data_IF_544854956296
#
_entry.id   IF_544854956296
#
_cell.length_a   1.000
_cell.length_b   1.000
_cell.length_c   1.000
_cell.angle_alpha   90.00
_cell.angle_beta   90.00
_cell.angle_gamma   90.00
#
_symmetry.space_group_name_H-M   'P 1'
#
loop_
_entity.id
_entity.type
_entity.pdbx_description
1 polymer ?
#
# COMPACT_ATOMS: atom_id res chain seq x y z
N UNK A 1 -17.49 9.81 -30.63
CA UNK A 1 -16.15 10.10 -31.12
C UNK A 1 -15.95 11.60 -30.47
N UNK A 2 -15.18 11.63 -29.61
CA UNK A 2 -14.71 13.00 -28.75
C UNK A 2 -14.08 13.51 -29.90
N UNK A 3 -14.12 15.14 -30.04
CA UNK A 3 -13.23 15.75 -31.32
C UNK A 3 -11.88 16.49 -31.04
N UNK A 4 -11.11 15.99 -31.77
CA UNK A 4 -9.47 16.04 -31.93
C UNK A 4 -9.22 17.63 -30.85
N UNK A 5 -9.58 18.42 -30.43
CA UNK A 5 -9.62 19.77 -29.78
C UNK A 5 -9.41 19.41 -27.84
N UNK A 6 -9.97 18.03 -27.62
CA UNK A 6 -9.88 17.88 -26.26
C UNK A 6 -8.16 17.14 -26.07
N UNK A 7 -7.48 17.25 -26.53
CA UNK A 7 -6.26 16.23 -26.20
C UNK A 7 -5.22 17.16 -25.30
N UNK A 8 -5.22 17.22 -24.24
CA UNK A 8 -4.11 17.86 -23.47
C UNK A 8 -2.63 17.00 -23.06
N UNK A 9 -1.93 17.88 -22.71
CA UNK A 9 -0.66 17.56 -22.52
C UNK A 9 0.16 17.86 -21.17
N UNK A 10 -0.18 16.66 -20.26
CA UNK A 10 0.31 17.54 -18.57
C UNK A 10 1.70 17.96 -18.53
N UNK A 11 1.22 19.02 -18.11
CA UNK A 11 3.31 19.62 -17.60
C UNK A 11 2.90 19.11 -16.16
N UNK A 12 4.26 18.98 -15.75
CA UNK A 12 4.70 17.99 -14.58
C UNK A 12 3.90 19.04 -13.65
N UNK A 13 2.93 18.30 -12.37
CA UNK A 13 2.42 18.59 -11.24
C UNK A 13 0.55 19.19 -11.25
N UNK A 14 0.08 19.01 -12.45
CA UNK A 14 -1.72 19.37 -12.28
C UNK A 14 -2.25 19.00 -13.36
N UNK A 15 -2.08 17.75 -12.83
CA UNK A 15 -3.08 16.38 -13.89
C UNK A 15 -4.37 16.56 -13.02
N UNK A 16 -4.10 16.05 -11.51
CA UNK A 16 -5.23 15.79 -11.05
C UNK A 16 -5.98 17.31 -10.66
N UNK A 17 -6.18 18.59 -10.58
CA UNK A 17 -6.67 19.61 -10.37
C UNK A 17 -7.62 19.82 -11.48
N UNK A 18 -6.63 19.71 -13.06
CA UNK A 18 -7.36 19.83 -13.89
C UNK A 18 -8.47 18.74 -14.54
N UNK A 19 -8.03 17.82 -14.29
CA UNK A 19 -9.04 16.44 -13.81
C UNK A 19 -10.70 16.76 -13.46
N UNK A 20 -10.58 17.51 -12.22
CA UNK A 20 -11.47 18.00 -11.82
C UNK A 20 -11.66 19.19 -11.73
N UNK A 21 -11.28 20.37 -12.38
CA UNK A 21 -11.92 21.64 -13.30
C UNK A 21 -12.42 20.60 -14.40
N UNK A 22 -12.18 19.61 -15.47
CA UNK A 22 -12.84 19.45 -16.33
C UNK A 22 -14.14 18.57 -16.16
N UNK A 23 -14.26 17.58 -14.65
CA UNK A 23 -15.14 17.41 -13.82
C UNK A 23 -16.32 18.10 -13.46
N UNK A 24 -16.00 19.80 -13.14
CA UNK A 24 -16.89 20.72 -12.86
C UNK A 24 -18.31 20.62 -13.54
N UNK A 25 -18.29 20.19 -14.89
CA UNK A 25 -19.13 20.58 -15.68
C UNK A 25 -19.52 19.05 -16.60
N UNK A 26 -18.93 18.62 -16.32
CA UNK A 26 -18.99 16.76 -16.87
C UNK A 26 -18.88 15.75 -16.58
N UNK A 27 -19.71 14.38 -16.12
CA UNK A 27 -19.25 13.10 -15.67
C UNK A 27 -18.54 12.46 -15.94
N UNK A 28 -17.69 12.80 -17.41
CA UNK A 28 -16.70 11.66 -18.05
C UNK A 28 -15.36 12.63 -18.30
N UNK A 29 -14.63 12.58 -18.16
CA UNK A 29 -13.09 13.10 -18.76
C UNK A 29 -12.21 12.23 -19.27
N UNK A 30 -10.99 12.66 -20.23
CA UNK A 30 -10.17 11.65 -20.98
C UNK A 30 -9.00 12.59 -20.85
N UNK A 31 -7.87 11.77 -20.49
CA UNK A 31 -6.16 12.47 -20.83
C UNK A 31 -5.15 11.33 -21.42
N UNK A 32 -4.67 11.80 -22.70
CA UNK A 32 -3.83 11.18 -23.35
C UNK A 32 -2.57 11.73 -23.34
N UNK A 33 -1.81 10.55 -23.02
CA UNK A 33 -0.06 10.70 -23.11
C UNK A 33 0.15 11.07 -21.92
N UNK A 34 -0.71 10.06 -20.76
CA UNK A 34 -0.05 10.08 -19.24
C UNK A 34 1.13 9.66 -19.38
N UNK A 35 1.92 10.45 -18.37
CA UNK A 35 3.69 10.30 -17.91
C UNK A 35 3.14 9.35 -16.68
N UNK A 36 4.32 8.57 -16.62
CA UNK A 36 4.53 7.75 -15.25
C UNK A 36 4.52 8.71 -14.10
N UNK A 37 3.79 9.49 -13.96
CA UNK A 37 3.42 10.46 -12.05
C UNK A 37 2.51 9.70 -11.62
N UNK A 38 3.27 9.48 -10.36
CA UNK A 38 2.26 9.08 -9.17
C UNK A 38 1.45 9.83 -8.55
N UNK A 39 0.21 9.07 -8.12
CA UNK A 39 -1.12 9.08 -7.80
C UNK A 39 -1.91 9.63 -8.47
N UNK A 40 -2.05 9.54 -9.79
CA UNK A 40 -2.93 10.03 -10.17
C UNK A 40 -4.38 9.73 -10.51
N UNK A 41 -5.86 10.12 -10.25
CA UNK A 41 -7.05 9.98 -10.16
C UNK A 41 -6.82 9.05 -8.34
N UNK A 42 -6.32 9.55 -7.69
CA UNK A 42 -5.79 9.00 -5.99
C UNK A 42 -7.78 10.35 -5.61
N UNK A 43 -8.49 9.29 -4.69
CA UNK A 43 -9.47 9.41 -4.12
C UNK A 43 -10.90 10.34 -5.21
N UNK A 44 -10.52 9.60 -6.62
CA UNK A 44 -11.22 10.51 -7.67
C UNK A 44 -12.93 10.95 -7.10
N UNK A 45 -13.82 11.54 -7.57
CA UNK A 45 -15.03 12.11 -7.26
C UNK A 45 -16.49 10.71 -7.50
N UNK A 46 -16.76 10.04 -6.96
CA UNK A 46 -17.93 8.95 -7.00
C UNK A 46 -19.03 9.35 -8.15
N UNK A 47 -18.77 8.55 -8.81
CA UNK A 47 -19.90 8.12 -10.00
C UNK A 47 -19.56 8.78 -11.15
N UNK A 48 -18.30 9.75 -11.08
CA UNK A 48 -17.11 9.83 -12.40
C UNK A 48 -16.47 8.94 -13.01
N UNK A 49 -16.84 8.84 -14.34
CA UNK A 49 -15.69 8.16 -15.09
C UNK A 49 -14.32 8.71 -16.12
N UNK A 50 -13.32 8.15 -16.17
CA UNK A 50 -12.06 8.57 -16.53
C UNK A 50 -11.50 7.95 -17.41
N UNK A 51 -10.76 8.09 -18.75
CA UNK A 51 -10.18 7.06 -18.73
C UNK A 51 -8.83 7.88 -19.55
N UNK A 52 -7.46 6.97 -19.73
CA UNK A 52 -6.10 7.95 -19.81
C UNK A 52 -5.46 6.69 -21.18
N UNK A 53 -4.79 7.29 -21.78
CA UNK A 53 -3.57 6.65 -22.52
C UNK A 53 -2.15 7.01 -22.33
N UNK A 54 -1.37 6.13 -21.68
CA UNK A 54 -0.26 6.38 -21.47
C UNK A 54 -0.13 5.50 -20.26
N UNK A 55 0.75 5.85 -19.20
CA UNK A 55 1.60 4.76 -17.86
C UNK A 55 0.88 5.75 -16.98
N UNK A 56 0.27 5.24 -16.06
CA UNK A 56 -0.22 5.60 -14.23
C UNK A 56 1.14 5.24 -13.31
N UNK A 57 1.60 6.19 -12.99
CA UNK A 57 2.85 5.71 -11.92
C UNK A 57 2.13 5.09 -11.11
N UNK A 58 3.12 5.11 -9.60
CA UNK A 58 2.61 4.72 -8.33
C UNK A 58 1.26 5.21 -7.89
N UNK A 59 0.72 4.32 -7.52
CA UNK A 59 -0.81 4.89 -7.02
C UNK A 59 -1.98 5.33 -7.31
N UNK A 60 -1.85 4.91 -8.81
CA UNK A 60 -3.36 5.32 -9.99
C UNK A 60 -4.40 4.58 -9.15
N UNK A 61 -5.23 5.62 -9.38
CA UNK A 61 -6.79 5.40 -8.86
C UNK A 61 -6.65 4.51 -7.06
N UNK A 62 -5.88 5.12 -6.48
CA UNK A 62 -6.27 4.78 -4.69
C UNK A 62 -6.95 5.50 -4.50
N UNK A 63 -7.53 4.95 -3.30
CA UNK A 63 -8.87 5.33 -2.57
C UNK A 63 -10.00 5.70 -3.04
N UNK A 64 -10.39 5.12 -4.39
CA UNK A 64 -11.37 5.21 -5.45
C UNK A 64 -12.47 4.86 -4.52
N UNK A 65 -13.67 5.90 -4.45
CA UNK A 65 -14.67 5.58 -3.49
C UNK A 65 -16.26 5.60 -4.67
N UNK A 66 -16.11 4.84 -5.95
CA UNK A 66 -17.12 4.63 -6.71
C UNK A 66 -16.85 5.31 -8.14
N UNK A 67 -15.78 5.73 -8.46
CA UNK A 67 -15.37 6.72 -9.77
C UNK A 67 -15.15 4.79 -10.67
N UNK A 68 -15.53 4.92 -11.93
CA UNK A 68 -15.04 4.18 -13.00
C UNK A 68 -13.64 4.43 -13.75
N UNK A 69 -12.35 3.71 -13.30
CA UNK A 69 -10.84 4.69 -14.16
C UNK A 69 -10.74 3.51 -14.92
N UNK A 70 -10.85 3.57 -16.58
CA UNK A 70 -9.94 3.06 -17.61
C UNK A 70 -8.39 3.65 -17.91
N UNK A 71 -7.48 2.93 -17.42
CA UNK A 71 -6.04 3.43 -18.15
C UNK A 71 -5.83 2.30 -19.42
N UNK A 72 -5.55 2.52 -20.14
CA UNK A 72 -5.06 2.29 -21.74
C UNK A 72 -3.36 2.12 -21.80
N UNK A 73 -2.94 1.40 -20.94
CA UNK A 73 -1.60 1.14 -20.44
C UNK A 73 -0.97 0.61 -18.87
N UNK A 74 0.12 0.61 -19.01
CA UNK A 74 0.41 -0.07 -17.68
C UNK A 74 0.83 0.72 -16.47
N UNK A 75 0.52 0.49 -15.04
CA UNK A 75 0.55 1.38 -13.96
C UNK A 75 1.22 0.69 -12.99
N UNK A 76 2.29 1.58 -12.11
CA UNK A 76 3.34 1.57 -11.41
C UNK A 76 2.39 0.46 -9.95
N UNK A 77 3.62 0.65 -8.81
CA UNK A 77 3.16 0.01 -7.90
C UNK A 77 1.71 0.69 -7.21
N UNK A 78 1.44 -0.72 -6.19
CA UNK A 78 0.42 -0.02 -5.38
C UNK A 78 -1.32 0.79 -6.18
N UNK A 79 -1.51 0.18 -7.31
CA UNK A 79 -2.74 0.40 -8.23
C UNK A 79 -4.02 0.04 -7.39
N UNK A 80 -4.51 1.02 -7.13
CA UNK A 80 -6.43 0.60 -6.96
C UNK A 80 -6.18 0.59 -4.50
N UNK A 81 -5.01 0.75 -4.68
CA UNK A 81 -4.83 0.72 -3.33
C UNK A 81 -5.82 1.77 -2.00
N UNK A 82 -6.28 0.83 -1.12
CA UNK A 82 -7.54 1.16 0.07
C UNK A 82 -8.85 1.53 -0.91
N UNK A 83 -9.06 1.22 -2.15
CA UNK A 83 -10.14 1.42 -2.45
C UNK A 83 -11.29 0.82 -1.81
N UNK A 84 -12.42 1.26 -1.84
CA UNK A 84 -14.12 0.92 -1.04
C UNK A 84 -14.93 0.45 -1.71
N UNK A 85 -15.06 1.17 -3.27
CA UNK A 85 -16.25 1.01 -4.14
C UNK A 85 -16.03 1.65 -5.63
N UNK A 86 -16.57 1.33 -6.73
CA UNK A 86 -15.78 1.78 -8.03
C UNK A 86 -15.24 0.72 -8.66
N UNK A 87 -15.03 0.98 -9.74
CA UNK A 87 -14.06 -0.01 -10.86
C UNK A 87 -13.04 0.85 -11.27
N UNK A 88 -11.59 -0.23 -11.49
CA UNK A 88 -10.23 0.26 -11.98
C UNK A 88 -9.96 -1.06 -13.48
N UNK A 89 -10.09 -0.74 -14.06
CA UNK A 89 -9.41 -1.46 -15.75
C UNK A 89 -8.13 -0.48 -15.81
N UNK A 90 -7.22 -1.69 -15.47
CA UNK A 90 -5.68 -1.30 -16.30
C UNK A 90 -5.21 -2.20 -17.25
N UNK A 91 -5.67 -1.43 -18.80
CA UNK A 91 -5.46 -3.01 -19.64
C UNK A 91 -4.23 -3.01 -20.42
N UNK A 92 -2.73 -2.74 -19.21
CA UNK A 92 -1.36 -3.56 -19.06
C UNK A 92 -1.15 -4.00 -18.09
N UNK A 93 0.20 -3.96 -17.51
CA UNK A 93 0.54 -4.37 -16.70
C UNK A 93 0.27 -3.83 -15.38
N UNK A 94 0.86 -4.30 -14.13
CA UNK A 94 0.46 -3.38 -13.01
C UNK A 94 1.71 -3.76 -12.41
N UNK A 95 2.44 -2.99 -11.12
CA UNK A 95 3.47 -2.96 -10.44
C UNK A 95 3.06 -3.58 -8.71
N UNK A 96 4.45 -4.05 -8.00
CA UNK A 96 3.99 -4.41 -6.93
C UNK A 96 3.03 -3.85 -6.44
N UNK A 97 2.06 -4.75 -5.40
CA UNK A 97 1.01 -4.17 -4.31
C UNK A 97 -0.54 -3.82 -5.29
N UNK A 98 -0.45 -3.92 -5.94
CA UNK A 98 -1.77 -4.33 -6.79
C UNK A 98 -2.72 -4.70 -5.96
N UNK A 99 -4.00 -4.27 -5.53
CA UNK A 99 -5.26 -4.11 -4.85
C UNK A 99 -4.63 -4.30 -3.57
N UNK A 100 -3.43 -3.32 -3.22
CA UNK A 100 -3.08 -3.24 -1.52
C UNK A 100 -4.24 -3.26 -0.85
N UNK A 101 -5.07 -3.57 0.19
CA UNK A 101 -5.81 -3.01 1.31
C UNK A 101 -7.15 -2.63 0.65
N UNK A 102 -7.50 -3.38 -0.71
CA UNK A 102 -8.96 -3.18 -1.52
C UNK A 102 -9.94 -3.68 -0.46
N UNK A 103 -11.02 -2.68 -0.16
CA UNK A 103 -11.77 -3.05 0.88
C UNK A 103 -13.36 -3.20 -0.24
N UNK A 104 -13.51 -3.15 -1.07
CA UNK A 104 -14.74 -3.40 -1.77
C UNK A 104 -14.35 -2.59 -2.85
N UNK A 105 -15.22 -2.95 -4.40
CA UNK A 105 -15.36 -2.57 -5.48
C UNK A 105 -14.54 -3.80 -6.78
N UNK A 106 -13.85 -3.04 -7.76
CA UNK A 106 -13.31 -4.51 -8.89
C UNK A 106 -12.00 -3.70 -9.01
N UNK A 107 -10.69 -4.26 -8.95
CA UNK A 107 -9.76 -3.82 -10.01
C UNK A 107 -9.79 -4.99 -11.22
N UNK A 108 -9.24 -4.41 -12.19
CA UNK A 108 -8.98 -5.10 -12.76
C UNK A 108 -7.77 -4.98 -14.19
N UNK A 109 -6.73 -5.80 -14.21
CA UNK A 109 -5.28 -5.98 -14.75
C UNK A 109 -5.11 -6.86 -15.92
N UNK A 110 -5.36 -6.61 -16.96
CA UNK A 110 -5.48 -7.21 -18.39
C UNK A 110 -4.08 -7.80 -18.81
N UNK A 111 -2.84 -7.30 -17.74
CA UNK A 111 -1.34 -8.09 -17.95
C UNK A 111 -1.60 -8.64 -16.73
N UNK A 112 0.31 -8.65 -16.33
CA UNK A 112 0.31 -9.24 -15.61
C UNK A 112 0.81 -8.28 -14.06
N UNK A 113 0.94 -8.77 -12.81
CA UNK A 113 1.39 -8.36 -11.81
C UNK A 113 2.94 -8.27 -11.51
N UNK A 114 3.53 -7.41 -11.84
CA UNK A 114 5.28 -7.37 -11.55
C UNK A 114 5.83 -7.17 -9.70
N UNK A 115 5.40 -7.91 -9.44
CA UNK A 115 5.57 -8.13 -7.57
C UNK A 115 4.13 -9.03 -7.10
N UNK A 116 3.88 -8.54 -5.83
CA UNK A 116 2.80 -9.21 -4.67
C UNK A 116 1.73 -8.70 -5.43
N UNK A 117 0.82 -9.40 -4.95
CA UNK A 117 -0.81 -8.65 -5.37
C UNK A 117 -1.66 -8.95 -4.21
N UNK A 118 -2.61 -8.27 -3.62
CA UNK A 118 -3.68 -8.59 -2.71
C UNK A 118 -3.08 -8.86 -1.70
N UNK A 119 -2.00 -8.25 -1.11
CA UNK A 119 -1.42 -7.84 -0.18
C UNK A 119 -2.83 -7.29 1.10
N UNK A 120 -2.78 -7.60 2.30
CA UNK A 120 -3.69 -6.68 3.09
C UNK A 120 -5.49 -6.70 2.53
N UNK A 121 -6.00 -7.36 1.64
CA UNK A 121 -6.89 -6.88 0.96
C UNK A 121 -8.21 -7.38 2.34
N UNK A 122 -8.86 -6.76 2.19
CA UNK A 122 -10.50 -7.05 3.55
C UNK A 122 -11.23 -7.05 2.44
N UNK A 123 -11.72 -7.12 1.11
CA UNK A 123 -12.82 -7.24 0.68
C UNK A 123 -12.73 -6.82 -0.99
N UNK A 124 -13.76 -7.18 -2.14
CA UNK A 124 -13.45 -6.50 -3.15
C UNK A 124 -13.29 -7.37 -4.30
N UNK A 125 -13.01 -7.24 -5.09
CA UNK A 125 -12.69 -7.79 -6.56
C UNK A 125 -11.28 -7.95 -6.90
N UNK A 126 -10.05 -8.68 -7.28
CA UNK A 126 -9.11 -8.43 -8.14
C UNK A 126 -9.20 -9.53 -9.37
N UNK A 127 -9.16 -9.16 -10.87
CA UNK A 127 -8.99 -10.18 -11.65
C UNK A 127 -7.71 -9.85 -12.04
N UNK A 128 -6.82 -10.46 -12.34
CA UNK A 128 -5.59 -10.70 -13.17
C UNK A 128 -5.63 -11.56 -14.46
N UNK A 129 -5.19 -11.20 -15.55
CA UNK A 129 -5.36 -12.08 -16.81
C UNK A 129 -4.24 -12.61 -16.92
N UNK A 130 -3.20 -11.78 -16.61
CA UNK A 130 -1.54 -12.60 -16.60
C UNK A 130 -1.14 -13.39 -15.65
N UNK A 131 0.08 -13.55 -15.27
CA UNK A 131 0.95 -13.73 -14.07
C UNK A 131 0.91 -12.69 -12.97
N UNK A 132 1.34 -13.47 -11.75
CA UNK A 132 1.51 -12.68 -10.34
C UNK A 132 2.99 -13.43 -10.32
N UNK A 133 4.01 -12.26 -10.23
CA UNK A 133 5.50 -12.66 -10.28
C UNK A 133 6.06 -12.36 -8.70
N UNK A 134 5.16 -12.06 -8.01
CA UNK A 134 5.32 -12.37 -6.21
C UNK A 134 4.23 -12.77 -5.81
N UNK A 135 4.07 -12.70 -4.32
CA UNK A 135 3.29 -12.65 -2.95
C UNK A 135 1.81 -13.12 -3.48
N UNK A 136 0.51 -13.59 -3.44
CA UNK A 136 -0.43 -13.51 -3.03
C UNK A 136 -1.27 -13.91 -2.03
N UNK A 137 -2.24 -12.66 -1.84
CA UNK A 137 -3.18 -12.38 -1.19
C UNK A 137 -2.46 -12.91 0.39
N UNK A 138 -1.41 -12.25 0.74
CA UNK A 138 -0.54 -12.11 1.91
C UNK A 138 -1.44 -11.00 2.89
N UNK A 139 -2.03 -11.92 4.02
CA UNK A 139 -2.88 -11.35 4.89
C UNK A 139 -4.43 -10.66 4.76
N UNK A 140 -4.60 -11.65 3.67
CA UNK A 140 -6.13 -11.28 3.27
C UNK A 140 -7.04 -11.81 3.95
N UNK A 141 -8.14 -10.76 4.47
CA UNK A 141 -9.19 -10.67 5.35
C UNK A 141 -10.19 -11.60 4.28
N UNK A 142 -10.77 -10.85 3.12
CA UNK A 142 -12.30 -11.14 2.35
C UNK A 142 -11.73 -10.75 0.92
N UNK A 143 -12.72 -10.99 0.25
CA UNK A 143 -12.82 -10.80 -0.67
C UNK A 143 -12.14 -12.24 -2.20
N UNK A 144 -12.65 -11.57 -3.38
CA UNK A 144 -12.22 -12.53 -4.34
C UNK A 144 -11.14 -12.05 -5.27
N UNK A 145 -10.01 -13.17 -5.34
CA UNK A 145 -9.03 -12.99 -6.28
C UNK A 145 -8.92 -13.72 -7.25
N UNK A 146 -8.82 -13.57 -8.67
CA UNK A 146 -8.90 -14.57 -9.91
C UNK A 146 -7.20 -14.06 -10.75
N UNK A 147 -6.73 -14.88 -10.91
CA UNK A 147 -5.46 -15.20 -11.92
C UNK A 147 -5.45 -16.22 -12.66
N UNK A 148 -5.46 -15.70 -14.12
CA UNK A 148 -5.78 -16.63 -14.56
C UNK A 148 -4.09 -16.92 -15.67
N UNK A 149 -2.99 -16.21 -15.00
CA UNK A 149 -1.76 -16.73 -14.79
C UNK A 149 -1.49 -17.54 -13.83
N UNK A 150 0.06 -17.62 -13.87
CA UNK A 150 1.00 -18.56 -12.56
C UNK A 150 1.01 -17.56 -11.57
N UNK A 151 1.50 -18.12 -10.58
CA UNK A 151 2.04 -17.20 -9.47
C UNK A 151 3.27 -17.91 -9.02
N UNK A 152 4.32 -17.49 -8.89
CA UNK A 152 5.42 -17.31 -8.86
C UNK A 152 6.14 -17.44 -7.25
N UNK A 153 5.66 -16.60 -6.62
CA UNK A 153 5.84 -16.45 -5.23
C UNK A 153 4.78 -17.03 -4.43
N UNK A 154 4.74 -16.79 -3.06
CA UNK A 154 3.73 -17.48 -1.52
C UNK A 154 2.43 -16.80 -1.95
N UNK A 155 1.90 -18.16 -1.59
CA UNK A 155 0.69 -18.00 -1.38
C UNK A 155 -0.55 -18.16 -1.06
N UNK A 156 -1.45 -16.74 0.26
CA UNK A 156 -2.01 -17.37 0.90
C UNK A 156 -1.74 -17.11 2.73
N UNK A 157 -0.27 -16.41 2.21
CA UNK A 157 0.39 -16.12 3.65
C UNK A 157 -0.12 -15.48 4.53
N UNK A 158 -0.69 -15.82 5.56
CA UNK A 158 -1.46 -15.00 6.87
C UNK A 158 -3.16 -14.91 6.42
N UNK A 159 -3.49 -15.62 5.22
CA UNK A 159 -4.36 -15.21 4.91
C UNK A 159 -5.53 -15.67 5.71
N UNK A 160 -6.81 -14.96 6.45
CA UNK A 160 -7.76 -15.00 7.10
C UNK A 160 -8.93 -15.33 6.75
N UNK A 161 -9.82 -14.73 5.62
CA UNK A 161 -10.73 -14.88 4.88
C UNK A 161 -10.36 -14.42 3.20
N UNK A 162 -11.85 -14.81 2.83
CA UNK A 162 -11.70 -14.43 1.08
C UNK A 162 -11.33 -15.81 0.17
N UNK A 163 -10.92 -16.13 -1.05
CA UNK A 163 -11.06 -16.62 -1.84
C UNK A 163 -9.97 -16.30 -3.07
N UNK A 164 -9.06 -17.00 -3.48
CA UNK A 164 -8.38 -16.73 -4.54
C UNK A 164 -8.51 -18.04 -5.55
N UNK A 165 -8.74 -17.60 -6.73
CA UNK A 165 -9.13 -18.50 -7.65
C UNK A 165 -7.46 -18.45 -8.60
N UNK A 166 -6.76 -19.62 -9.06
CA UNK A 166 -5.71 -19.64 -9.61
C UNK A 166 -5.40 -20.55 -10.85
N UNK A 167 -5.65 -20.23 -12.20
CA UNK A 167 -5.80 -21.05 -13.56
C UNK A 167 -4.67 -21.72 -13.52
N UNK A 168 -2.97 -20.96 -13.69
CA UNK A 168 -1.96 -21.33 -14.00
C UNK A 168 -1.51 -21.75 -12.60
N UNK A 169 0.20 -22.39 -12.89
CA UNK A 169 1.13 -23.12 -11.93
C UNK A 169 1.72 -22.17 -10.80
N UNK A 170 1.40 -22.64 -9.26
CA UNK A 170 1.72 -21.80 -8.36
C UNK A 170 2.37 -23.07 -7.60
N UNK A 171 2.84 -22.12 -6.26
CA UNK A 171 3.11 -23.35 -5.39
C UNK A 171 2.25 -23.42 -4.37
N UNK A 172 1.09 -24.57 -3.91
CA UNK A 172 0.13 -24.52 -3.07
C UNK A 172 0.76 -23.98 -1.51
N UNK A 173 -0.39 -23.33 -0.69
CA UNK A 173 0.21 -23.39 0.62
C UNK A 173 -0.01 -24.74 1.20
N UNK A 174 0.25 -24.79 2.70
CA UNK A 174 0.13 -26.04 3.36
C UNK A 174 -1.26 -26.18 3.74
N UNK A 175 -1.89 -25.64 3.52
CA UNK A 175 -3.27 -26.21 3.99
C UNK A 175 -3.99 -27.12 2.26
N UNK A 176 -3.29 -26.68 1.70
CA UNK A 176 -3.46 -27.20 0.14
C UNK A 176 -4.22 -26.08 -0.58
N UNK A 177 -4.66 -26.70 -1.70
CA UNK A 177 -5.28 -26.17 -2.82
C UNK A 177 -6.50 -26.96 -3.59
N UNK A 178 -7.39 -26.59 -3.52
CA UNK A 178 -8.62 -27.51 -4.40
C UNK A 178 -9.22 -27.33 -5.68
N UNK A 179 -9.69 -27.99 -6.53
CA UNK A 179 -10.25 -27.61 -7.74
C UNK A 179 -11.37 -26.61 -7.69
N UNK A 180 -11.45 -25.85 -8.44
CA UNK A 180 -13.26 -24.80 -7.55
C UNK A 180 -14.08 -25.63 -7.78
N UNK A 181 -15.11 -25.24 -6.85
CA UNK A 181 -16.58 -25.94 -7.64
C UNK A 181 -17.29 -25.62 -9.16
N UNK A 182 -17.87 -26.34 -9.54
CA UNK A 182 -18.41 -26.33 -10.67
C UNK A 182 -19.30 -24.69 -10.76
N UNK A 183 -20.28 -24.62 -9.70
CA UNK A 183 -20.67 -23.24 -9.60
C UNK A 183 -19.96 -22.21 -9.32
N UNK A 184 -18.63 -22.37 -8.24
CA UNK A 184 -17.47 -21.06 -8.35
C UNK A 184 -16.90 -20.97 -9.91
N UNK A 185 -16.50 -21.73 -10.12
CA UNK A 185 -15.91 -21.76 -12.13
C UNK A 185 -16.98 -21.30 -12.33
N UNK A 186 -18.17 -21.22 -12.83
CA UNK A 186 -19.23 -20.47 -13.35
C UNK A 186 -19.22 -19.06 -13.30
N UNK A 187 -19.20 -18.48 -12.11
CA UNK A 187 -19.27 -16.91 -11.50
C UNK A 187 -17.91 -16.89 -11.83
N UNK A 188 -16.71 -17.26 -11.74
CA UNK A 188 -15.38 -16.80 -11.69
C UNK A 188 -14.85 -16.28 -13.81
N UNK A 189 -15.61 -17.68 -14.14
CA UNK A 189 -15.43 -17.58 -15.80
C UNK A 189 -16.23 -16.54 -16.69
N UNK A 190 -17.35 -16.36 -16.37
CA UNK A 190 -18.14 -15.11 -16.61
C UNK A 190 -17.54 -13.78 -15.48
N UNK A 191 -17.62 -13.76 -14.74
CA UNK A 191 -16.71 -12.38 -14.17
C UNK A 191 -15.74 -11.95 -14.60
N UNK A 192 -14.68 -13.11 -15.79
CA UNK A 192 -13.39 -12.44 -16.57
C UNK A 192 -13.97 -12.24 -17.61
N UNK A 193 -15.22 -12.80 -18.40
CA UNK A 193 -15.38 -12.55 -19.94
C UNK A 193 -16.37 -11.25 -19.65
N UNK A 194 -17.06 -10.91 -18.39
CA UNK A 194 -17.28 -9.85 -18.81
C UNK A 194 -16.13 -8.38 -18.43
N UNK A 195 -15.05 -8.91 -18.02
CA UNK A 195 -14.21 -7.64 -17.61
C UNK A 195 -13.36 -8.07 -18.94
N UNK A 196 -13.64 -8.94 -19.96
CA UNK A 196 -12.59 -9.03 -21.33
C UNK A 196 -11.55 -10.10 -20.94
N UNK A 197 -11.17 -10.45 -20.27
CA UNK A 197 -10.55 -12.00 -19.88
C UNK A 197 -11.29 -13.33 -20.68
N UNK A 198 -10.50 -13.90 -21.60
CA UNK A 198 -11.21 -15.37 -22.05
C UNK A 198 -10.82 -16.13 -20.76
N UNK A 199 -11.95 -16.56 -20.75
CA UNK A 199 -11.97 -18.17 -19.66
C UNK A 199 -11.62 -19.02 -20.70
N UNK A 200 -11.36 -19.59 -21.67
CA UNK A 200 -11.99 -20.03 -22.30
C UNK A 200 -10.50 -21.32 -22.00
N UNK A 201 -10.79 -22.68 -21.66
CA UNK A 201 -9.59 -23.42 -20.92
C UNK A 201 -9.21 -23.24 -19.96
N UNK A 202 -9.57 -22.29 -18.92
CA UNK A 202 -9.09 -22.08 -17.51
C UNK A 202 -9.65 -23.48 -16.16
N UNK A 203 -9.12 -24.01 -16.11
CA UNK A 203 -9.33 -24.35 -14.82
C UNK A 203 -8.67 -24.00 -13.73
N UNK A 204 -9.74 -23.42 -12.75
CA UNK A 204 -9.20 -22.94 -11.38
C UNK A 204 -9.17 -24.09 -10.19
N UNK A 205 -8.07 -23.80 -9.92
CA UNK A 205 -7.20 -24.07 -8.08
C UNK A 205 -8.46 -22.86 -7.24
N UNK A 206 -8.78 -23.48 -6.37
CA UNK A 206 -9.35 -22.58 -5.40
C UNK A 206 -8.56 -22.77 -3.95
N UNK A 207 -8.09 -21.69 -3.46
CA UNK A 207 -7.51 -21.41 -2.20
C UNK A 207 -8.49 -20.69 -1.29
N UNK A 208 -8.99 -21.05 -0.22
CA UNK A 208 -9.74 -20.27 0.62
C UNK A 208 -9.42 -19.96 2.10
N UNK A 209 -9.85 -18.62 2.64
CA UNK A 209 -8.64 -18.04 3.92
C UNK A 209 -9.40 -18.95 5.08
N UNK A 210 -11.20 -19.24 5.01
CA UNK A 210 -11.49 -20.14 6.20
C UNK A 210 -10.58 -21.62 6.13
N UNK A 211 -9.98 -22.33 5.28
CA UNK A 211 -8.98 -23.40 5.36
C UNK A 211 -7.71 -22.55 6.10
N UNK A 212 -7.61 -21.75 5.52
CA UNK A 212 -6.09 -20.97 6.13
C UNK A 212 -5.95 -20.65 7.59
N UNK A 213 -6.96 -20.19 7.95
CA UNK A 213 -7.37 -19.49 9.18
C UNK A 213 -7.70 -20.46 10.23
N UNK A 214 -7.72 -22.14 10.24
CA UNK A 214 -7.27 -22.88 10.31
C UNK A 214 -6.34 -23.33 10.92
N UNK A 215 -5.95 -22.93 12.48
CA UNK A 215 -4.80 -22.53 12.84
C UNK A 215 -3.59 -23.90 12.97
N UNK A 216 -2.29 -23.74 12.43
CA UNK A 216 -1.89 -24.80 13.00
C UNK A 216 -1.86 -25.14 14.87
N UNK A 217 -1.54 -26.19 14.51
CA UNK A 217 -1.78 -26.52 16.17
C UNK A 217 0.03 -26.02 16.75
N UNK A 218 -0.22 -25.04 17.66
CA UNK A 218 1.35 -24.32 17.78
C UNK A 218 1.59 -25.24 18.87
N UNK A 219 2.41 -25.50 18.42
CA UNK A 219 3.21 -26.73 19.83
C UNK A 219 4.35 -25.47 20.15
N UNK A 220 3.43 -24.57 21.18
CA UNK A 220 3.91 -24.17 22.11
C UNK A 220 5.48 -24.76 23.29
N UNK A 221 6.08 -24.63 22.20
CA UNK A 221 7.75 -24.53 22.81
C UNK A 221 7.65 -23.58 24.16
N UNK A 222 7.91 -24.21 24.76
CA UNK A 222 7.65 -23.72 26.31
C UNK A 222 8.84 -22.39 26.21
N UNK A 223 8.11 -20.82 26.03
CA UNK A 223 8.76 -19.87 26.10
C UNK A 223 9.84 -19.77 27.33
N UNK A 224 11.03 -19.50 27.25
CA UNK A 224 12.22 -19.67 28.35
C UNK A 224 11.23 -18.49 29.01
N UNK A 225 11.67 -19.12 30.24
CA UNK A 225 10.71 -18.22 31.31
C UNK A 225 11.29 -17.17 31.74
N UNK A 226 10.94 -15.89 31.05
CA UNK A 226 11.36 -14.85 30.65
C UNK A 226 9.96 -13.48 31.16
N UNK A 227 8.83 -14.10 31.04
CA UNK A 227 7.82 -12.96 32.11
C UNK A 227 8.15 -13.12 33.60
N UNK A 228 8.47 -14.58 34.19
CA UNK A 228 8.73 -14.09 35.55
C UNK A 228 10.00 -12.70 36.00
N UNK A 229 11.10 -13.16 34.96
CA UNK A 229 12.44 -12.23 35.06
C UNK A 229 12.11 -10.87 34.67
N UNK A 230 10.77 -10.46 33.64
CA UNK A 230 10.60 -9.17 33.16
C UNK A 230 9.92 -8.72 34.76
N UNK A 231 9.82 -7.64 34.99
CA UNK A 231 10.16 -6.37 35.91
C UNK A 231 9.00 -5.12 35.53
N UNK A 232 8.21 -4.60 35.69
CA UNK A 232 7.73 -3.60 35.68
C UNK A 232 7.89 -2.66 36.03
N UNK A 233 8.85 -1.75 35.83
CA UNK A 233 9.55 -0.64 36.56
C UNK A 233 9.09 0.88 36.35
N UNK A 234 7.76 1.52 36.78
CA UNK A 234 7.30 2.86 36.81
C UNK A 234 7.79 4.11 36.91
N UNK A 235 8.31 4.12 35.93
CA UNK A 235 9.31 5.58 35.56
C UNK A 235 8.31 6.64 35.95
N UNK A 236 8.57 7.19 37.03
CA UNK A 236 8.32 8.89 37.54
C UNK A 236 8.98 10.14 37.12
N UNK A 237 8.57 10.71 36.11
CA UNK A 237 9.25 11.94 35.87
C UNK A 237 9.15 12.98 36.74
N UNK A 238 10.55 13.00 37.49
CA UNK A 238 10.74 14.04 38.88
C UNK A 238 10.60 15.51 38.76
N UNK A 239 9.99 15.89 37.34
CA UNK A 239 10.16 16.75 36.74
C UNK A 239 9.12 17.11 35.71
N UNK A 240 8.08 17.73 35.74
CA UNK A 240 7.40 17.58 34.16
C UNK A 240 8.35 19.21 33.67
N UNK A 241 8.86 18.88 32.01
CA UNK A 241 9.53 19.81 31.16
C UNK A 241 8.58 21.30 31.46
N UNK A 242 9.18 22.23 31.78
CA UNK A 242 8.69 23.76 31.75
C UNK A 242 8.73 24.17 30.62
N UNK A 243 9.61 24.00 29.30
CA UNK A 243 9.47 24.63 27.59
C UNK A 243 9.58 23.44 27.08
N UNK A 244 8.74 23.30 26.25
CA UNK A 244 8.75 22.05 25.17
C UNK A 244 9.66 22.51 24.30
N UNK A 245 10.86 21.27 23.95
CA UNK A 245 11.73 21.38 23.04
C UNK A 245 13.09 21.76 23.77
N UNK A 246 13.77 22.09 24.70
CA UNK A 246 14.49 22.95 24.83
C UNK A 246 15.47 22.34 26.30
N UNK A 247 14.51 21.54 27.01
CA UNK A 247 14.94 20.81 28.37
C UNK A 247 15.83 19.58 27.97
N UNK A 248 17.35 19.29 28.64
CA UNK A 248 17.82 18.34 28.22
C UNK A 248 17.53 17.15 29.36
N UNK A 249 16.62 16.43 28.86
CA UNK A 249 16.28 15.28 29.73
C UNK A 249 17.17 14.16 29.47
N UNK A 250 17.67 13.91 30.61
CA UNK A 250 18.58 12.65 30.58
C UNK A 250 17.43 11.60 31.07
N UNK A 251 16.87 10.22 30.40
CA UNK A 251 15.85 9.36 31.43
C UNK A 251 16.62 8.45 31.72
N UNK A 252 17.89 9.14 32.93
CA UNK A 252 18.36 7.78 34.33
C UNK A 252 17.26 7.05 34.36
N UNK A 253 17.49 5.62 34.38
CA UNK A 253 16.86 4.94 35.01
C UNK A 253 17.30 4.02 36.25
N UNK A 254 17.26 4.46 37.77
CA UNK A 254 17.98 3.65 38.37
C UNK A 254 17.25 2.29 39.19
N UNK A 255 17.83 1.29 39.44
CA UNK A 255 17.70 -0.17 39.61
C UNK A 255 18.22 -0.44 40.79
N UNK A 256 16.75 -0.57 41.84
CA UNK A 256 17.12 -0.93 43.20
C UNK A 256 17.34 0.30 44.25
N UNK A 257 17.24 -0.41 45.54
CA UNK A 257 17.53 1.52 46.50
C UNK A 257 18.89 1.24 46.76
N UNK A 258 19.84 1.06 46.80
CA UNK A 258 21.03 1.09 46.89
C UNK A 258 22.41 1.03 45.79
N UNK A 259 21.94 1.63 44.63
CA UNK A 259 23.19 1.81 43.64
C UNK A 259 23.11 2.86 43.58
N UNK A 260 24.77 3.34 43.98
CA UNK A 260 25.31 5.00 44.21
C UNK A 260 24.84 5.52 42.15
N UNK A 261 25.36 4.48 41.49
CA UNK A 261 25.39 5.32 39.78
C UNK A 261 24.15 5.05 39.04
N UNK A 262 23.65 5.65 38.25
CA UNK A 262 22.53 5.33 37.52
C UNK A 262 22.73 4.72 36.66
N UNK A 263 21.88 3.39 36.32
CA UNK A 263 22.27 2.41 35.18
C UNK A 263 21.60 3.42 34.27
N UNK A 264 22.24 4.20 33.36
CA UNK A 264 21.90 4.62 31.64
C UNK A 264 21.93 4.08 30.77
N UNK A 265 20.55 3.40 30.78
CA UNK A 265 20.12 2.92 29.72
C UNK A 265 19.63 3.60 28.73
N UNK A 266 20.94 4.64 27.90
CA UNK A 266 20.35 4.76 26.52
C UNK A 266 19.62 4.21 25.67
N UNK A 267 18.79 4.35 25.31
CA UNK A 267 18.02 3.88 24.34
C UNK A 267 18.70 3.98 22.69
N UNK A 268 19.78 3.47 22.52
CA UNK A 268 19.79 2.86 21.07
C UNK A 268 19.11 1.81 21.08
N UNK A 269 17.93 1.21 20.27
CA UNK A 269 17.10 0.13 20.79
C UNK A 269 17.35 -0.35 19.23
N UNK A 270 18.66 -1.43 19.08
CA UNK A 270 18.79 -2.50 18.70
C UNK A 270 19.54 -2.81 17.49
N UNK A 271 19.49 -1.82 16.47
CA UNK A 271 20.33 -2.10 15.24
C UNK A 271 21.43 -1.50 15.34
N UNK A 272 22.32 -1.88 14.53
CA UNK A 272 24.20 -1.88 14.39
C UNK A 272 24.46 -2.50 13.23
N UNK A 273 25.45 -2.18 12.50
CA UNK A 273 25.41 -2.33 10.93
C UNK A 273 25.55 -1.83 9.91
N UNK A 274 25.97 -2.01 8.58
CA UNK A 274 25.31 -0.67 7.71
C UNK A 274 23.97 -0.57 6.82
N UNK A 275 23.32 -1.47 7.78
CA UNK A 275 21.95 -0.98 7.27
C UNK A 275 20.98 -0.23 8.60
N UNK A 276 21.98 0.26 9.91
CA UNK A 276 21.12 1.05 10.81
C UNK A 276 20.60 1.99 10.38
N UNK A 277 19.50 2.45 11.18
CA UNK A 277 18.88 4.08 11.00
C UNK A 277 19.79 4.93 11.02
N UNK A 278 20.05 5.91 9.95
CA UNK A 278 20.57 6.96 10.07
C UNK A 278 20.11 8.62 10.46
N UNK A 279 20.26 8.93 10.92
CA UNK A 279 19.72 10.12 11.47
C UNK A 279 21.05 11.56 11.13
N UNK A 280 20.79 12.39 10.46
CA UNK A 280 21.39 13.45 9.57
C UNK A 280 20.72 14.76 9.76
N UNK A 281 21.86 15.81 9.75
CA UNK A 281 20.92 17.39 9.56
C UNK A 281 22.12 17.98 8.43
N UNK A 282 21.49 18.96 7.49
CA UNK A 282 22.01 19.74 6.44
C UNK A 282 21.59 20.99 6.36
N UNK A 283 22.36 21.70 5.13
CA UNK A 283 21.85 23.41 5.09
C UNK A 283 21.23 22.97 3.76
N UNK A 284 19.82 24.00 3.58
CA UNK A 284 19.02 24.19 2.65
C UNK A 284 19.78 24.42 1.68
N UNK A 285 20.10 23.86 0.46
CA UNK A 285 20.64 23.91 -1.04
C UNK A 285 22.07 23.19 -0.69
N UNK A 286 22.09 22.43 0.11
CA UNK A 286 23.54 21.60 0.33
C UNK A 286 23.46 20.44 -0.18
N UNK A 287 24.06 19.57 -0.31
CA UNK A 287 24.46 18.07 -0.91
C UNK A 287 24.03 17.17 0.33
N UNK A 288 22.87 16.31 -0.04
CA UNK A 288 22.59 16.08 1.16
C UNK A 288 23.72 14.47 1.19
N UNK A 289 23.55 13.66 2.50
CA UNK A 289 24.30 12.61 2.69
C UNK A 289 24.24 11.78 2.22
N UNK A 290 24.72 10.72 1.30
CA UNK A 290 24.88 8.97 0.96
C UNK A 290 24.18 8.61 2.19
N UNK A 291 22.75 8.06 1.49
CA UNK A 291 21.78 7.17 2.29
C UNK A 291 21.67 5.84 1.76
N UNK A 292 22.23 5.56 0.97
CA UNK A 292 22.11 4.55 -0.15
C UNK A 292 22.34 2.85 0.66
N UNK A 293 22.83 2.76 1.88
CA UNK A 293 23.39 1.40 2.92
C UNK A 293 22.09 1.85 3.82
N UNK A 294 21.30 2.69 4.19
CA UNK A 294 20.33 2.77 4.94
C UNK A 294 18.67 2.29 5.09
N UNK A 295 18.46 1.75 5.54
CA UNK A 295 16.69 0.73 5.02
C UNK A 295 15.82 1.90 6.30
N UNK A 296 16.08 3.14 6.56
CA UNK A 296 15.48 3.88 7.30
C UNK A 296 15.95 5.43 7.52
N UNK A 297 15.73 6.53 6.58
CA UNK A 297 16.52 7.55 7.24
C UNK A 297 15.58 8.32 7.83
N UNK A 298 15.78 9.55 8.82
CA UNK A 298 14.85 10.45 10.13
C UNK A 298 15.82 11.68 9.39
N UNK A 299 14.80 12.55 8.81
CA UNK A 299 15.29 14.31 8.06
C UNK A 299 14.42 15.10 9.33
N UNK A 300 15.66 15.53 9.57
CA UNK A 300 15.22 17.00 10.41
C UNK A 300 14.97 18.09 9.83
N UNK A 301 14.14 18.42 9.65
CA UNK A 301 14.16 20.23 9.00
C UNK A 301 14.02 21.45 9.57
N UNK A 302 14.60 21.72 11.00
CA UNK A 302 14.66 22.50 11.51
C UNK A 302 15.40 23.36 11.83
N UNK A 303 16.83 23.65 11.04
CA UNK A 303 17.94 24.19 11.35
C UNK A 303 17.81 24.87 9.46
N UNK A 304 17.22 26.45 9.89
CA UNK A 304 17.62 26.95 8.66
C UNK A 304 16.37 28.62 9.28
N UNK A 305 16.97 29.72 10.20
CA UNK A 305 16.38 31.04 9.50
C UNK A 305 15.23 31.14 8.17
N UNK A 306 14.02 31.19 8.13
CA UNK A 306 13.15 31.52 7.41
C UNK A 306 13.38 33.27 7.73
N UNK A 307 14.13 33.26 6.48
CA UNK A 307 14.01 35.54 6.34
C UNK A 307 12.99 36.02 5.84
N UNK A 308 11.57 35.95 6.82
CA UNK A 308 10.55 36.60 6.65
C UNK A 308 9.60 36.02 7.70
N UNK A 309 8.70 37.38 8.67
CA UNK A 309 7.87 36.42 9.46
C UNK A 309 7.05 36.06 8.91
N UNK A 310 5.95 34.64 9.51
CA UNK A 310 4.75 34.68 9.32
C UNK A 310 4.42 34.90 10.88
N UNK A 311 3.74 35.97 11.33
CA UNK A 311 2.66 36.06 12.19
C UNK A 311 1.84 35.18 12.28
N UNK A 312 1.90 33.95 13.30
CA UNK A 312 0.72 32.93 13.22
C UNK A 312 0.07 33.05 14.48
N UNK A 313 -1.60 33.72 14.15
CA UNK A 313 -2.35 34.18 15.20
C UNK A 313 -3.54 33.28 15.28
N UNK A 314 -3.83 32.57 14.11
CA UNK A 314 -5.25 31.37 14.24
C UNK A 314 -4.73 29.89 13.50
N UNK A 315 -5.49 28.89 13.88
CA UNK A 315 -4.78 27.30 13.64
C UNK A 315 -5.09 27.01 12.26
N UNK A 316 -5.46 28.39 11.10
CA UNK A 316 -5.38 28.20 9.80
C UNK A 316 -4.08 28.17 9.18
N UNK A 317 -3.21 28.74 9.54
CA UNK A 317 -2.26 29.44 8.88
C UNK A 317 -0.60 28.45 8.54
N UNK A 318 -1.38 26.98 8.92
CA UNK A 318 -0.48 25.33 8.63
C UNK A 318 -0.94 24.89 7.21
N UNK A 319 -2.02 25.71 6.56
CA UNK A 319 -2.45 24.88 5.63
C UNK A 319 -1.54 25.04 4.22
N UNK A 320 -0.50 25.96 4.10
CA UNK A 320 0.22 26.39 3.32
C UNK A 320 1.65 26.34 2.83
N UNK A 321 2.42 25.39 3.74
CA UNK A 321 3.43 25.15 3.54
C UNK A 321 3.73 23.44 3.52
N UNK A 322 3.75 22.91 2.03
CA UNK A 322 4.44 21.85 1.69
C UNK A 322 5.77 21.61 1.52
#
# INVERSE_FOLDING_TARGET
MADEEDVWDPTSGNINSRLLERLADSDTVAAKRLEPMACIAVGFPRGKTATFDGTGGDNFGGLNHGAQLILNGGAGRFVGNSMRSGEIIVNGSAGNGAAHGLAGGTLVVQGSVRGSAATGMLDGELLIAGDVEGALGTGMHGGTVVVAGNVSGEVARYMTGGTLFIAGNFTPPKVGAKPAAPAERKIVQKLLQEHGIDPQGLEFQSVSGAAVAQSPELEWEELPALLPRLRLVAAVLKRRPRRPGLDPVNPGLTLGPDTEEPLNLTIPILWQGEHAPQMATWDVGARPPDFGKCNLAIIDLSAGRLPRRLDMERPDDLAQVI
#
